data_IF_583804862563
#
_entry.id   IF_583804862563
#
_cell.length_a   1.000
_cell.length_b   1.000
_cell.length_c   1.000
_cell.angle_alpha   90.00
_cell.angle_beta   90.00
_cell.angle_gamma   90.00
#
_symmetry.space_group_name_H-M   'P 1'
#
loop_
_entity.id
_entity.type
_entity.pdbx_description
1 polymer ?
#
# COMPACT_ATOMS: atom_id res chain seq x y z
N UNK A 1 -50.45 -35.67 -65.70
CA UNK A 1 -49.30 -35.61 -65.12
C UNK A 1 -49.04 -34.06 -64.01
N UNK A 2 -48.79 -34.21 -62.79
CA UNK A 2 -49.09 -33.41 -61.95
C UNK A 2 -47.36 -33.61 -61.53
N UNK A 3 -46.34 -32.50 -61.71
CA UNK A 3 -45.25 -31.99 -60.99
C UNK A 3 -45.21 -31.39 -59.88
N UNK A 4 -44.81 -32.47 -58.54
CA UNK A 4 -45.01 -31.36 -57.05
C UNK A 4 -43.70 -30.98 -56.83
N UNK A 5 -43.53 -30.00 -56.70
CA UNK A 5 -42.75 -29.10 -56.25
C UNK A 5 -42.27 -29.01 -55.00
N UNK A 6 -41.18 -29.39 -54.41
CA UNK A 6 -40.84 -29.38 -52.64
C UNK A 6 -40.17 -28.00 -52.64
N UNK A 7 -40.37 -27.77 -51.72
CA UNK A 7 -40.19 -26.56 -51.45
C UNK A 7 -39.33 -26.83 -49.76
N UNK A 8 -37.63 -26.66 -49.80
CA UNK A 8 -36.71 -26.58 -48.64
C UNK A 8 -36.46 -25.45 -48.02
N UNK A 9 -37.37 -25.40 -46.84
CA UNK A 9 -36.94 -24.15 -46.16
C UNK A 9 -36.12 -24.01 -45.32
N UNK A 10 -34.83 -23.46 -45.47
CA UNK A 10 -33.87 -23.33 -44.89
C UNK A 10 -33.66 -22.19 -43.69
N UNK A 11 -33.73 -22.70 -42.69
CA UNK A 11 -33.87 -21.96 -41.21
C UNK A 11 -32.28 -21.49 -41.01
N UNK A 12 -32.18 -20.04 -40.54
CA UNK A 12 -30.69 -19.70 -40.75
C UNK A 12 -30.13 -19.88 -39.29
N UNK A 13 -29.40 -20.68 -38.69
CA UNK A 13 -28.61 -20.65 -38.13
C UNK A 13 -27.98 -19.58 -37.37
N UNK A 14 -28.85 -18.82 -36.24
CA UNK A 14 -28.38 -18.11 -35.32
C UNK A 14 -26.84 -18.16 -34.41
N UNK A 15 -25.94 -18.37 -34.63
CA UNK A 15 -24.64 -18.21 -33.93
C UNK A 15 -24.66 -17.24 -33.37
N UNK A 16 -25.08 -17.23 -31.41
CA UNK A 16 -24.81 -16.24 -30.80
C UNK A 16 -23.34 -16.56 -30.14
N UNK A 17 -22.27 -15.29 -30.28
CA UNK A 17 -20.98 -15.13 -29.91
C UNK A 17 -21.43 -14.80 -28.54
N UNK A 18 -21.39 -15.65 -27.32
CA UNK A 18 -21.31 -15.04 -26.38
C UNK A 18 -20.81 -16.14 -25.44
N UNK A 19 -20.14 -16.51 -24.73
CA UNK A 19 -19.19 -16.85 -23.68
C UNK A 19 -17.76 -17.57 -23.88
N UNK A 20 -16.79 -16.81 -24.67
CA UNK A 20 -15.56 -17.16 -24.52
C UNK A 20 -14.36 -16.01 -23.60
N UNK A 21 -15.06 -15.08 -23.11
CA UNK A 21 -14.72 -13.54 -22.83
C UNK A 21 -13.94 -13.99 -20.83
N UNK A 22 -14.77 -15.17 -20.10
CA UNK A 22 -14.62 -15.09 -19.01
C UNK A 22 -13.35 -16.29 -18.21
N UNK A 23 -12.99 -17.13 -18.82
CA UNK A 23 -12.14 -17.74 -18.51
C UNK A 23 -10.49 -18.00 -19.12
N UNK A 24 -10.09 -16.56 -19.37
CA UNK A 24 -9.01 -15.97 -19.89
C UNK A 24 -8.41 -15.41 -18.91
N UNK A 25 -9.37 -14.85 -17.98
CA UNK A 25 -9.17 -13.07 -16.97
C UNK A 25 -8.28 -14.02 -15.75
N UNK A 26 -9.08 -15.23 -15.30
CA UNK A 26 -8.58 -15.67 -13.90
C UNK A 26 -6.94 -16.51 -14.17
N UNK A 27 -6.74 -17.06 -15.51
CA UNK A 27 -5.56 -17.81 -15.33
C UNK A 27 -4.05 -16.83 -15.53
N UNK A 28 -4.28 -15.86 -15.82
CA UNK A 28 -2.94 -14.49 -16.03
C UNK A 28 -2.60 -14.58 -13.97
N UNK A 29 -3.58 -14.39 -13.62
CA UNK A 29 -3.15 -14.32 -11.64
C UNK A 29 -3.09 -15.27 -10.65
N UNK A 30 -3.33 -17.11 -11.63
CA UNK A 30 -3.18 -18.23 -10.69
C UNK A 30 -2.02 -18.31 -10.70
N UNK A 31 -1.10 -18.86 -9.72
CA UNK A 31 0.38 -19.49 -9.46
C UNK A 31 1.55 -19.77 -10.84
N UNK A 32 1.85 -18.42 -10.63
CA UNK A 32 3.14 -18.30 -11.04
C UNK A 32 4.93 -18.63 -10.29
N UNK A 33 4.63 -19.54 -9.80
CA UNK A 33 5.14 -20.62 -8.89
C UNK A 33 6.30 -21.37 -9.99
N UNK A 34 7.60 -22.05 -9.81
CA UNK A 34 8.33 -22.55 -10.98
C UNK A 34 7.55 -24.02 -10.55
N UNK A 35 7.56 -24.60 -12.36
CA UNK A 35 6.87 -25.44 -12.84
C UNK A 35 7.05 -27.33 -12.39
N UNK A 36 8.29 -26.84 -11.74
CA UNK A 36 8.53 -28.15 -11.97
C UNK A 36 10.25 -27.93 -10.77
N UNK A 37 11.42 -29.16 -10.86
CA UNK A 37 12.69 -29.11 -10.14
C UNK A 37 13.27 -27.94 -11.05
N UNK A 38 13.57 -27.39 -10.06
CA UNK A 38 14.67 -26.28 -10.71
C UNK A 38 15.80 -26.56 -10.94
N UNK A 39 16.47 -27.52 -10.83
CA UNK A 39 17.94 -28.62 -11.57
C UNK A 39 17.59 -28.92 -12.86
N UNK A 40 16.41 -29.09 -13.29
CA UNK A 40 16.46 -29.70 -14.55
C UNK A 40 15.78 -28.72 -15.48
N UNK A 41 16.10 -29.01 -16.92
CA UNK A 41 15.69 -27.90 -18.07
C UNK A 41 13.88 -27.54 -18.10
N UNK A 42 14.19 -26.38 -17.62
CA UNK A 42 12.69 -25.66 -17.86
C UNK A 42 12.05 -26.06 -16.28
N UNK A 43 12.39 -26.84 -15.64
CA UNK A 43 11.87 -26.74 -14.20
C UNK A 43 11.64 -25.53 -13.73
N UNK A 44 12.62 -24.37 -13.82
CA UNK A 44 12.15 -22.84 -12.87
C UNK A 44 11.44 -22.16 -14.05
N UNK A 45 10.87 -22.29 -14.98
CA UNK A 45 10.02 -22.04 -15.55
C UNK A 45 8.78 -21.36 -14.81
N UNK A 46 8.12 -19.98 -15.01
CA UNK A 46 7.22 -19.72 -14.19
C UNK A 46 5.44 -19.78 -15.46
N UNK A 47 6.27 -20.06 -16.54
CA UNK A 47 5.13 -19.25 -17.85
C UNK A 47 4.64 -21.22 -18.22
N UNK A 48 3.72 -21.77 -18.11
CA UNK A 48 3.17 -22.84 -19.04
C UNK A 48 3.01 -22.35 -20.86
N UNK A 49 2.42 -21.28 -20.88
CA UNK A 49 1.99 -21.00 -22.70
C UNK A 49 2.36 -19.35 -23.07
N UNK A 50 2.16 -18.65 -24.26
CA UNK A 50 2.18 -17.69 -24.30
C UNK A 50 1.11 -16.76 -23.72
N UNK A 51 1.20 -15.71 -23.27
CA UNK A 51 0.53 -14.52 -22.56
C UNK A 51 -0.28 -13.77 -22.90
N UNK A 52 0.13 -13.78 -24.36
CA UNK A 52 -0.07 -12.58 -25.01
C UNK A 52 -1.74 -12.48 -25.33
N UNK A 53 -2.65 -13.79 -25.31
CA UNK A 53 -3.88 -13.39 -25.29
C UNK A 53 -4.29 -13.22 -23.52
N UNK A 54 -3.97 -13.71 -22.96
CA UNK A 54 -4.05 -13.19 -21.32
C UNK A 54 -4.23 -12.06 -21.02
N UNK A 55 -2.81 -11.37 -21.36
CA UNK A 55 -2.68 -10.12 -21.25
C UNK A 55 -3.53 -9.30 -22.20
N UNK A 56 -3.97 -9.75 -23.05
CA UNK A 56 -4.99 -8.45 -24.16
C UNK A 56 -6.60 -8.69 -23.43
N UNK A 57 -6.74 -10.20 -22.64
CA UNK A 57 -8.02 -10.16 -21.52
C UNK A 57 -7.75 -9.42 -20.70
N UNK A 58 -6.51 -8.75 -20.25
CA UNK A 58 -6.47 -8.32 -18.57
C UNK A 58 -6.80 -6.09 -18.93
N UNK A 59 -6.65 -6.45 -20.67
CA UNK A 59 -6.76 -4.94 -20.67
C UNK A 59 -8.40 -4.32 -20.42
N UNK A 60 -8.99 -3.74 -19.55
CA UNK A 60 -10.12 -2.64 -19.40
C UNK A 60 -10.11 -1.99 -19.23
N UNK A 61 -10.78 -0.81 -20.03
CA UNK A 61 -10.69 0.87 -20.18
C UNK A 61 -11.95 0.97 -19.75
N UNK A 62 -12.62 0.02 -19.34
CA UNK A 62 -14.28 0.94 -18.05
C UNK A 62 -14.15 1.71 -16.88
N UNK A 63 -15.05 2.74 -16.93
CA UNK A 63 -14.40 3.31 -15.45
C UNK A 63 -14.64 3.00 -14.61
N UNK A 64 -13.52 2.63 -13.08
CA UNK A 64 -13.91 1.65 -12.03
C UNK A 64 -15.05 2.37 -11.24
N UNK A 65 -15.71 1.47 -10.54
CA UNK A 65 -16.33 1.75 -9.43
C UNK A 65 -15.66 1.91 -8.07
N UNK A 66 -14.31 0.87 -7.86
CA UNK A 66 -13.96 1.19 -6.94
C UNK A 66 -12.44 1.27 -7.19
N UNK A 67 -11.28 1.81 -5.90
CA UNK A 67 -10.18 1.55 -6.09
C UNK A 67 -9.46 1.02 -4.72
N UNK A 68 -8.68 -0.05 -4.91
CA UNK A 68 -7.72 -0.21 -3.55
C UNK A 68 -6.58 -0.05 -4.12
N UNK A 69 -5.97 0.92 -3.40
CA UNK A 69 -4.26 1.02 -3.65
C UNK A 69 -3.43 0.42 -2.17
N UNK A 70 -2.43 -0.11 -2.62
CA UNK A 70 -2.15 -0.85 -1.18
C UNK A 70 -0.36 -0.39 -1.81
N UNK A 71 0.49 0.08 -0.30
CA UNK A 71 1.69 0.99 -0.63
C UNK A 71 2.44 -0.13 0.54
N UNK A 72 3.42 -0.10 -0.18
CA UNK A 72 4.74 -1.41 0.76
C UNK A 72 5.32 -0.07 0.99
N UNK A 73 5.61 0.79 2.14
CA UNK A 73 6.32 1.54 2.51
C UNK A 73 8.08 1.18 2.50
N UNK A 74 8.77 1.34 1.50
CA UNK A 74 10.60 1.08 1.37
C UNK A 74 10.32 0.05 0.82
N UNK A 75 9.13 -0.88 -0.04
CA UNK A 75 9.11 -1.85 -0.70
C UNK A 75 10.08 -1.53 -1.79
N UNK A 76 11.11 -1.77 -2.01
CA UNK A 76 11.89 -1.75 -3.46
C UNK A 76 11.68 -3.46 -3.98
N UNK A 77 12.61 -3.65 -4.88
CA UNK A 77 12.63 -5.13 -5.74
C UNK A 77 13.63 -5.85 -4.82
N UNK A 78 14.25 -5.55 -4.39
CA UNK A 78 15.08 -6.05 -3.11
C UNK A 78 14.42 -6.80 -2.03
N UNK A 79 13.75 -5.85 -1.76
CA UNK A 79 12.55 -6.10 -0.13
C UNK A 79 11.48 -6.96 -0.55
N UNK A 80 11.02 -7.01 -1.64
CA UNK A 80 10.24 -8.54 -2.39
C UNK A 80 10.72 -9.64 -2.64
N UNK A 81 11.85 -9.43 -3.30
CA UNK A 81 12.86 -10.60 -3.62
C UNK A 81 13.11 -11.14 -2.63
N UNK A 82 13.93 -10.39 -1.22
CA UNK A 82 14.15 -11.02 -0.01
C UNK A 82 13.10 -11.78 0.59
N UNK A 83 11.82 -10.98 1.06
CA UNK A 83 10.73 -11.72 1.61
C UNK A 83 10.57 -12.94 0.87
N UNK A 84 10.23 -12.74 -0.50
CA UNK A 84 9.23 -14.09 -1.44
C UNK A 84 10.91 -15.14 -1.26
N UNK A 85 12.03 -15.19 -1.48
CA UNK A 85 12.76 -16.48 -1.38
C UNK A 85 13.28 -16.84 0.14
N UNK A 86 12.80 -15.74 1.18
CA UNK A 86 12.76 -16.41 2.89
C UNK A 86 11.39 -17.25 2.45
N UNK A 87 9.94 -16.42 2.65
CA UNK A 87 8.83 -17.28 2.53
C UNK A 87 8.41 -18.24 1.55
N UNK A 88 8.71 -18.16 0.47
CA UNK A 88 8.12 -19.19 -1.11
C UNK A 88 9.16 -19.41 -1.40
N UNK A 89 10.37 -19.23 -0.95
CA UNK A 89 11.56 -19.72 -1.80
C UNK A 89 12.00 -19.13 -3.22
N UNK A 90 13.25 -19.59 -4.07
CA UNK A 90 13.27 -19.00 -5.10
C UNK A 90 12.46 -18.90 -6.34
N UNK A 91 11.94 -20.51 -6.31
CA UNK A 91 10.68 -20.41 -7.03
C UNK A 91 9.26 -19.96 -6.92
N UNK A 92 9.16 -19.69 -5.71
CA UNK A 92 8.36 -19.55 -5.08
C UNK A 92 7.22 -18.07 -5.55
N UNK A 93 6.00 -17.86 -5.31
CA UNK A 93 5.59 -17.22 -5.37
C UNK A 93 4.34 -16.25 -4.68
N UNK A 94 4.11 -15.37 -4.54
CA UNK A 94 3.47 -14.30 -3.42
C UNK A 94 2.27 -14.32 -4.11
N UNK A 95 1.00 -14.54 -3.49
CA UNK A 95 -0.11 -14.97 -3.96
C UNK A 95 -1.21 -13.61 -4.02
N UNK A 96 -0.70 -12.66 -3.49
CA UNK A 96 -1.05 -10.86 -3.67
C UNK A 96 0.17 -10.10 -4.96
N UNK A 97 1.03 -9.67 -4.22
CA UNK A 97 2.32 -9.03 -4.78
C UNK A 97 2.44 -9.38 -6.46
N UNK A 98 2.63 -10.75 -6.59
CA UNK A 98 2.87 -11.47 -7.81
C UNK A 98 1.96 -12.03 -8.99
N UNK A 99 0.66 -11.47 -8.05
CA UNK A 99 -0.29 -12.47 -8.71
C UNK A 99 -1.15 -10.88 -9.84
N UNK A 100 -0.77 -9.52 -9.54
CA UNK A 100 -1.28 -8.65 -10.80
C UNK A 100 0.12 -9.00 -12.08
N UNK A 101 -0.97 -9.03 -12.79
CA UNK A 101 -1.11 -8.78 -14.54
C UNK A 101 -0.38 -8.32 -14.82
N UNK A 102 -1.10 -7.25 -14.98
CA UNK A 102 -0.43 -5.79 -15.66
C UNK A 102 0.89 -5.18 -14.97
N UNK A 103 2.31 -4.85 -14.84
CA UNK A 103 3.45 -4.20 -14.54
C UNK A 103 4.31 -3.69 -15.44
N UNK A 104 4.50 -2.38 -14.23
CA UNK A 104 5.64 -1.36 -14.87
C UNK A 104 6.44 -0.91 -13.47
N UNK A 105 7.15 0.22 -13.81
CA UNK A 105 8.07 1.02 -13.26
C UNK A 105 7.71 2.12 -13.15
N UNK A 106 7.92 2.72 -11.99
CA UNK A 106 7.68 4.22 -11.74
C UNK A 106 9.08 5.02 -11.11
N UNK A 107 9.18 6.49 -11.24
CA UNK A 107 10.13 7.25 -10.74
C UNK A 107 9.48 8.01 -9.44
N UNK A 108 10.28 8.23 -8.66
CA UNK A 108 9.72 8.63 -7.30
C UNK A 108 10.43 9.67 -6.57
N UNK A 109 11.29 10.56 -7.63
CA UNK A 109 11.87 11.77 -6.89
C UNK A 109 11.28 13.10 -6.16
N UNK A 110 11.37 13.52 -5.32
CA UNK A 110 11.22 14.69 -4.65
C UNK A 110 12.28 16.22 -5.40
N UNK A 111 11.48 17.34 -4.54
CA UNK A 111 12.20 18.46 -4.82
C UNK A 111 12.97 18.97 -3.50
N UNK A 112 13.68 19.56 -4.30
CA UNK A 112 15.09 20.48 -3.24
C UNK A 112 13.96 22.13 -2.89
N UNK A 113 13.49 22.21 -2.02
CA UNK A 113 12.74 23.19 -1.32
C UNK A 113 13.10 24.64 -1.98
N UNK A 114 14.62 24.56 -1.80
CA UNK A 114 15.16 26.01 -2.00
C UNK A 114 15.00 26.28 -3.69
N UNK A 115 15.82 25.32 -4.08
CA UNK A 115 16.32 25.34 -5.76
C UNK A 115 15.23 24.94 -6.62
N UNK A 116 14.26 24.03 -6.38
CA UNK A 116 13.03 23.75 -7.06
C UNK A 116 14.14 22.29 -8.02
N UNK A 117 15.11 22.09 -7.57
CA UNK A 117 15.78 20.92 -8.32
C UNK A 117 15.35 19.64 -8.07
N UNK A 118 15.85 18.33 -8.36
CA UNK A 118 15.16 17.22 -8.51
C UNK A 118 15.95 16.99 -7.14
N UNK A 119 15.31 16.11 -5.60
CA UNK A 119 16.16 15.37 -5.15
C UNK A 119 16.20 14.02 -5.12
N UNK A 120 17.11 12.90 -5.55
CA UNK A 120 16.62 11.85 -5.80
C UNK A 120 16.48 10.87 -4.78
N UNK A 121 16.96 11.41 -3.94
CA UNK A 121 15.79 10.25 -2.33
C UNK A 121 15.01 10.90 -2.38
N UNK A 122 13.69 10.54 -2.32
CA UNK A 122 12.62 11.07 -1.57
C UNK A 122 12.19 10.78 -0.67
N UNK A 123 11.53 10.96 0.70
CA UNK A 123 11.08 10.87 1.66
C UNK A 123 9.88 10.05 1.89
N UNK A 124 8.89 9.52 2.40
CA UNK A 124 7.67 8.66 2.50
C UNK A 124 6.68 9.93 2.42
N UNK A 125 6.69 11.52 2.77
CA UNK A 125 5.67 12.23 2.58
C UNK A 125 5.65 13.00 1.19
N UNK A 126 6.37 13.57 0.85
CA UNK A 126 7.05 14.09 -0.82
C UNK A 126 6.17 12.92 -1.46
N UNK A 127 6.75 11.86 -1.48
CA UNK A 127 6.37 10.54 -2.36
C UNK A 127 4.62 10.66 -2.38
N UNK A 128 4.43 10.13 -1.11
CA UNK A 128 2.81 10.02 -0.48
C UNK A 128 2.01 11.65 -1.17
N UNK A 129 2.58 12.77 -0.97
CA UNK A 129 1.99 13.82 -1.63
C UNK A 129 2.01 13.47 -3.11
N UNK A 130 2.92 13.37 -3.84
CA UNK A 130 3.30 12.87 -5.35
C UNK A 130 1.74 11.81 -5.77
N UNK A 131 1.45 11.04 -5.07
CA UNK A 131 0.41 10.46 -5.70
C UNK A 131 -0.74 10.46 -4.91
N UNK A 132 -1.18 11.19 -4.18
CA UNK A 132 -2.37 11.77 -3.46
C UNK A 132 -2.46 12.94 -4.34
N UNK A 133 -1.98 13.88 -4.34
CA UNK A 133 -2.48 15.26 -5.19
C UNK A 133 -2.17 15.52 -6.78
N UNK A 134 -0.96 14.49 -7.38
CA UNK A 134 -0.33 15.20 -8.56
C UNK A 134 0.70 15.74 -8.62
N UNK A 135 1.18 15.79 -7.06
CA UNK A 135 2.31 17.40 -7.26
C UNK A 135 3.65 16.90 -6.86
N UNK A 136 5.01 17.18 -7.21
CA UNK A 136 5.93 17.10 -6.57
C UNK A 136 6.34 17.73 -5.42
N UNK A 137 6.80 17.64 -4.61
CA UNK A 137 6.43 18.71 -3.23
C UNK A 137 8.45 18.18 -2.82
N UNK A 138 8.90 18.90 -1.33
CA UNK A 138 10.07 18.95 -0.92
C UNK A 138 9.93 17.92 0.48
N UNK A 139 10.98 16.89 0.95
CA UNK A 139 10.87 15.73 1.65
C UNK A 139 10.40 16.39 2.88
N UNK A 140 9.26 15.43 3.51
CA UNK A 140 8.56 16.32 4.88
C UNK A 140 7.54 16.75 4.58
N UNK A 141 6.93 17.53 3.25
CA UNK A 141 6.17 18.22 3.34
C UNK A 141 4.77 16.99 2.71
N UNK A 142 3.45 17.23 3.29
CA UNK A 142 2.50 16.77 2.97
C UNK A 142 1.00 17.65 2.56
N UNK A 143 0.62 17.30 1.55
CA UNK A 143 -0.68 17.83 0.63
C UNK A 143 -0.33 18.92 -0.02
N UNK A 144 0.97 19.74 0.37
CA UNK A 144 1.36 20.92 -0.34
C UNK A 144 2.40 20.95 -1.58
N UNK A 145 2.90 21.78 -2.52
CA UNK A 145 3.29 22.09 -3.20
C UNK A 145 5.25 22.65 -2.31
N UNK A 146 6.07 22.84 -3.61
CA UNK A 146 7.29 23.67 -3.21
C UNK A 146 6.93 25.42 -2.63
N UNK A 147 5.83 25.48 -2.79
CA UNK A 147 5.52 26.84 -2.03
C UNK A 147 4.53 26.71 -0.94
N UNK A 148 4.51 25.46 -0.70
CA UNK A 148 3.94 25.48 0.20
C UNK A 148 1.92 25.82 0.27
N UNK A 149 1.32 25.77 -0.83
CA UNK A 149 0.11 25.90 -1.21
C UNK A 149 -0.41 24.30 -1.06
N UNK A 150 -1.63 24.38 -0.75
CA UNK A 150 -2.78 22.67 -0.52
C UNK A 150 -2.95 22.80 -2.08
N UNK A 151 -2.87 21.62 -2.50
CA UNK A 151 -3.68 20.26 -3.18
C UNK A 151 -4.25 19.63 -2.71
N UNK A 152 -6.00 19.57 -3.56
CA UNK A 152 -6.83 18.51 -3.26
C UNK A 152 -6.50 17.12 -3.21
N UNK A 153 -6.50 16.04 -2.49
CA UNK A 153 -6.19 15.13 -2.23
C UNK A 153 -6.85 13.77 -3.44
N UNK A 154 -6.86 12.89 -3.65
CA UNK A 154 -7.62 11.87 -4.04
C UNK A 154 -8.91 11.45 -3.25
N UNK A 155 -8.17 11.39 -2.21
CA UNK A 155 -9.67 10.88 -1.00
C UNK A 155 -10.72 12.15 -1.13
N UNK A 156 -9.99 13.66 -0.80
CA UNK A 156 -10.69 14.45 -0.65
C UNK A 156 -11.88 14.73 -2.12
N UNK A 157 -11.24 14.57 -3.11
CA UNK A 157 -11.74 14.26 -4.39
C UNK A 157 -12.47 13.32 -4.88
N UNK A 158 -12.91 12.29 -4.23
CA UNK A 158 -13.53 10.69 -4.10
C UNK A 158 -14.25 11.30 -3.04
N UNK A 159 -14.13 11.52 -1.87
CA UNK A 159 -15.47 11.90 -0.84
C UNK A 159 -16.30 13.08 -1.35
N UNK A 160 -15.70 13.72 -2.10
CA UNK A 160 -16.79 15.43 -2.69
C UNK A 160 -17.26 14.62 -4.27
N UNK A 161 -17.24 13.08 -4.66
CA UNK A 161 -17.96 12.95 -5.99
C UNK A 161 -19.06 11.96 -4.82
N UNK A 162 -18.68 11.90 -3.74
CA UNK A 162 -19.82 11.04 -2.64
C UNK A 162 -19.51 9.47 -2.69
N UNK A 163 -18.44 8.84 -3.40
CA UNK A 163 -17.75 7.61 -2.43
C UNK A 163 -17.56 8.00 -1.20
N UNK A 164 -17.02 6.45 -0.72
CA UNK A 164 -16.76 5.75 0.37
C UNK A 164 -15.59 5.95 0.32
N UNK A 165 -14.76 6.88 1.13
CA UNK A 165 -13.32 6.53 1.58
C UNK A 165 -12.43 6.07 2.80
N UNK A 166 -11.36 4.82 2.81
CA UNK A 166 -11.16 4.64 3.75
C UNK A 166 -9.31 4.58 3.45
N UNK A 167 -8.60 4.22 4.75
CA UNK A 167 -7.54 4.77 5.36
C UNK A 167 -7.21 3.76 5.93
N UNK A 168 -6.15 3.04 5.52
CA UNK A 168 -5.65 2.10 6.89
C UNK A 168 -4.35 1.44 6.80
N UNK A 169 -3.51 1.92 7.74
CA UNK A 169 -1.87 1.43 7.61
C UNK A 169 -1.47 0.65 9.24
N UNK A 170 -0.45 -0.16 9.40
CA UNK A 170 0.20 -0.66 10.56
C UNK A 170 1.03 0.57 10.96
N UNK A 171 1.18 1.87 10.10
CA UNK A 171 1.50 2.89 10.77
C UNK A 171 1.10 3.48 12.28
N UNK A 172 1.18 4.70 12.56
CA UNK A 172 0.73 5.98 13.25
C UNK A 172 -0.27 6.37 12.27
N UNK A 173 -1.29 6.70 12.45
CA UNK A 173 -2.37 7.37 11.51
C UNK A 173 -1.80 8.79 10.93
N UNK A 174 -1.13 9.28 11.80
CA UNK A 174 -0.39 10.64 11.71
C UNK A 174 0.91 10.66 10.73
N UNK A 175 1.41 9.36 10.52
CA UNK A 175 2.38 9.18 9.69
C UNK A 175 2.29 9.47 8.34
N UNK A 176 3.61 10.06 7.45
CA UNK A 176 3.19 10.60 6.09
C UNK A 176 2.52 9.84 5.44
N UNK A 177 2.50 8.07 5.15
CA UNK A 177 1.52 7.33 3.83
C UNK A 177 -0.28 8.01 4.17
N UNK A 178 -0.37 7.58 5.63
CA UNK A 178 -1.87 7.63 6.22
C UNK A 178 -2.43 9.14 5.64
N UNK A 179 -1.53 9.84 6.72
CA UNK A 179 -1.26 11.71 6.81
C UNK A 179 -1.50 12.04 5.07
N UNK A 180 -0.73 12.13 4.23
CA UNK A 180 -1.07 12.72 2.75
C UNK A 180 -2.13 12.19 2.16
N UNK A 181 -3.19 11.85 2.61
CA UNK A 181 -4.93 11.65 2.21
C UNK A 181 -5.40 12.63 2.61
N UNK A 182 -4.97 13.37 4.19
CA UNK A 182 -6.17 13.78 4.63
C UNK A 182 -5.47 15.22 5.34
N UNK A 183 -4.10 15.49 5.15
CA UNK A 183 -3.76 16.40 5.27
C UNK A 183 -2.97 17.55 4.80
N UNK A 184 -2.69 18.58 5.12
CA UNK A 184 -1.88 19.71 4.27
C UNK A 184 -1.23 20.54 5.15
N UNK A 185 0.11 20.03 5.52
CA UNK A 185 1.08 20.38 6.63
C UNK A 185 2.18 20.64 5.77
N UNK A 186 2.96 21.58 6.51
CA UNK A 186 5.10 21.92 6.03
C UNK A 186 5.26 20.75 6.60
N UNK A 187 5.27 20.34 7.83
CA UNK A 187 6.05 19.20 7.85
C UNK A 187 4.90 17.83 8.25
N UNK A 188 5.69 16.76 8.29
CA UNK A 188 5.60 15.67 8.39
C UNK A 188 5.24 15.29 10.25
N UNK A 189 6.01 15.79 10.56
CA UNK A 189 6.45 15.95 11.88
C UNK A 189 5.11 16.39 12.93
N UNK A 190 4.07 16.74 12.41
CA UNK A 190 3.12 18.18 12.84
C UNK A 190 1.93 17.01 13.11
N UNK A 191 2.42 16.27 14.40
CA UNK A 191 1.03 15.06 14.19
C UNK A 191 -0.25 15.36 15.16
N UNK A 192 0.07 16.07 16.17
CA UNK A 192 -0.64 17.18 17.26
C UNK A 192 -0.72 18.20 17.41
N UNK A 193 -1.34 19.04 18.28
CA UNK A 193 -1.04 20.28 17.92
C UNK A 193 0.02 20.94 18.65
N UNK A 194 0.19 19.80 20.05
CA UNK A 194 1.32 21.07 20.79
C UNK A 194 2.85 21.13 19.55
N UNK A 195 3.18 20.00 19.26
CA UNK A 195 3.85 19.91 17.91
C UNK A 195 3.64 20.98 17.15
N UNK A 196 2.91 21.29 16.26
CA UNK A 196 1.89 21.56 15.44
C UNK A 196 2.57 23.20 15.67
N UNK A 197 2.07 23.76 16.85
CA UNK A 197 2.69 25.04 17.40
C UNK A 197 3.90 25.43 17.10
N UNK A 198 4.79 24.37 17.38
CA UNK A 198 5.96 24.50 17.07
C UNK A 198 6.96 24.34 15.69
N UNK A 199 6.46 23.62 15.54
CA UNK A 199 7.16 22.94 13.98
C UNK A 199 6.34 23.92 12.85
N UNK A 200 5.29 23.86 12.85
CA UNK A 200 4.55 24.17 11.50
C UNK A 200 3.17 25.16 12.10
N UNK A 201 4.05 26.47 12.86
CA UNK A 201 3.15 27.56 13.14
C UNK A 201 2.42 27.58 12.25
N UNK A 202 2.53 28.34 10.80
CA UNK A 202 1.62 28.78 9.85
C UNK A 202 0.34 27.59 9.51
N UNK A 203 0.68 26.25 10.09
CA UNK A 203 -0.84 25.14 9.95
C UNK A 203 -1.48 25.01 11.62
N UNK A 204 -0.88 25.70 12.71
CA UNK A 204 -1.41 25.57 14.03
C UNK A 204 -2.82 27.10 13.58
N UNK A 205 -3.96 25.94 14.40
CA UNK A 205 -5.54 26.62 14.39
C UNK A 205 -5.24 27.77 15.08
N UNK A 206 -3.88 28.56 15.93
CA UNK A 206 -4.33 29.39 17.23
C UNK A 206 -3.65 30.77 16.18
N UNK A 207 -2.99 30.13 14.78
CA UNK A 207 -2.18 30.60 14.25
C UNK A 207 -3.57 31.14 12.45
N UNK A 208 -4.25 30.67 12.50
CA UNK A 208 -5.61 30.59 11.55
C UNK A 208 -5.29 29.40 10.68
N UNK A 209 -4.36 28.51 10.79
CA UNK A 209 -4.09 27.45 9.90
C UNK A 209 -5.47 25.74 9.95
N UNK A 210 -4.83 24.84 9.41
CA UNK A 210 -5.79 23.76 9.28
C UNK A 210 -5.62 22.64 10.43
N UNK A 211 -4.52 23.08 11.67
CA UNK A 211 -4.47 22.66 12.55
C UNK A 211 -3.43 21.52 12.14
N UNK A 212 -3.19 20.43 13.17
CA UNK A 212 -2.67 19.40 13.23
C UNK A 212 -2.78 18.17 12.05
N UNK A 213 -1.56 16.90 11.46
CA UNK A 213 -2.57 16.27 10.65
C UNK A 213 -4.01 15.53 11.38
N UNK A 214 -3.33 15.50 13.18
CA UNK A 214 -4.96 14.51 13.25
C UNK A 214 -5.97 15.39 13.48
N UNK A 215 -6.16 17.09 13.11
CA UNK A 215 -7.43 17.90 13.41
C UNK A 215 -7.62 17.91 12.28
N UNK A 216 -6.90 17.40 11.19
CA UNK A 216 -7.01 17.73 9.90
C UNK A 216 -7.97 16.20 9.40
N UNK A 217 -7.12 15.16 9.88
CA UNK A 217 -8.00 13.46 9.72
C UNK A 217 -8.89 13.69 10.06
N UNK A 218 -9.51 14.16 11.38
CA UNK A 218 -11.28 14.21 11.67
C UNK A 218 -11.87 15.08 11.29
N UNK A 219 -11.31 16.54 10.74
CA UNK A 219 -11.93 16.97 9.61
C UNK A 219 -12.23 16.32 8.06
N UNK A 220 -11.36 15.71 7.90
CA UNK A 220 -11.41 14.99 6.19
C UNK A 220 -12.21 13.88 6.42
N UNK A 221 -12.50 13.62 7.76
CA UNK A 221 -13.81 12.49 7.88
C UNK A 221 -14.07 11.71 7.08
N UNK A 222 -12.86 10.34 6.80
CA UNK A 222 -12.77 9.02 5.85
C UNK A 222 -13.78 8.41 6.89
N UNK A 223 -14.66 7.46 6.35
CA UNK A 223 -15.34 6.55 6.48
C UNK A 223 -15.16 5.55 7.62
N UNK A 224 -13.77 5.27 6.70
CA UNK A 224 -13.23 3.78 7.52
C UNK A 224 -11.50 4.22 7.87
N UNK A 225 -11.08 4.65 9.12
CA UNK A 225 -9.86 4.78 9.42
C UNK A 225 -9.26 3.81 10.46
N UNK A 226 -8.35 3.35 10.10
CA UNK A 226 -7.99 2.22 11.03
C UNK A 226 -6.26 2.18 10.71
N UNK A 227 -5.50 2.10 12.18
CA UNK A 227 -4.45 1.95 11.96
C UNK A 227 -3.47 2.16 13.25
N UNK A 228 -2.01 2.41 13.82
CA UNK A 228 -1.62 2.89 14.92
C UNK A 228 -1.75 4.76 15.65
N UNK A 229 -1.21 5.04 16.28
CA UNK A 229 -0.89 6.54 16.58
C UNK A 229 -2.10 6.88 17.70
N UNK A 230 -2.28 6.06 18.70
CA UNK A 230 -3.61 6.31 19.94
C UNK A 230 -3.03 7.24 20.60
N UNK A 231 -1.54 6.67 20.80
CA UNK A 231 -1.08 8.02 21.76
C UNK A 231 -1.42 9.70 21.64
N UNK A 232 -0.95 10.17 20.06
CA UNK A 232 -1.36 11.46 19.44
C UNK A 232 -2.93 12.07 20.08
N UNK A 233 -3.64 10.99 19.56
CA UNK A 233 -5.38 11.48 20.18
C UNK A 233 -6.03 11.60 21.49
N UNK A 234 -4.61 11.54 22.48
CA UNK A 234 -4.78 12.21 24.25
C UNK A 234 -4.24 13.76 23.99
N UNK A 235 -3.74 14.15 23.04
CA UNK A 235 -3.09 15.87 22.83
C UNK A 235 -4.76 16.45 23.15
N UNK A 236 -4.48 17.48 23.67
CA UNK A 236 -5.69 18.66 23.58
C UNK A 236 -5.67 19.87 22.68
N UNK A 237 -6.88 20.37 22.14
CA UNK A 237 -7.02 20.76 21.49
C UNK A 237 -6.50 22.29 22.02
N UNK A 238 -5.65 23.02 21.20
CA UNK A 238 -5.36 24.29 22.17
C UNK A 238 -5.94 25.39 21.11
N UNK A 239 -6.74 25.54 20.29
CA UNK A 239 -7.93 26.66 19.78
C UNK A 239 -8.72 26.15 19.20
N UNK A 240 -10.07 26.69 18.12
CA UNK A 240 -10.95 26.77 17.95
C UNK A 240 -12.18 25.91 18.07
N UNK A 241 -13.30 25.65 17.75
CA UNK A 241 -14.62 25.37 18.14
C UNK A 241 -13.70 24.17 19.51
N UNK A 242 -12.72 22.92 19.10
CA UNK A 242 -12.64 21.76 20.23
C UNK A 242 -11.67 22.45 21.19
N UNK A 243 -11.50 23.39 21.17
CA UNK A 243 -10.58 24.20 22.34
C UNK A 243 -10.64 23.39 23.77
N UNK A 244 -9.76 22.52 24.18
CA UNK A 244 -9.43 21.79 25.81
C UNK A 244 -10.42 20.78 25.84
N UNK A 245 -10.57 20.28 24.43
CA UNK A 245 -10.88 18.48 24.17
C UNK A 245 -10.07 17.88 23.51
N UNK A 246 -9.81 16.79 23.97
CA UNK A 246 -8.79 16.02 23.49
C UNK A 246 -8.73 15.45 22.05
N UNK A 247 -8.28 15.08 21.36
CA UNK A 247 -8.48 14.42 20.12
C UNK A 247 -8.95 13.60 19.89
N UNK A 248 -9.27 12.65 21.12
CA UNK A 248 -10.26 11.32 21.21
C UNK A 248 -11.53 12.09 21.87
N UNK A 249 -11.92 12.97 22.36
CA UNK A 249 -13.17 13.31 22.83
C UNK A 249 -13.47 14.13 21.25
N UNK A 250 -12.86 14.88 20.92
CA UNK A 250 -13.48 15.42 19.55
C UNK A 250 -13.76 14.15 18.70
N UNK A 251 -13.30 12.75 18.50
CA UNK A 251 -13.60 11.99 17.50
C UNK A 251 -15.24 11.40 18.14
N UNK A 252 -15.32 11.16 19.52
CA UNK A 252 -16.85 10.15 20.18
C UNK A 252 -17.44 11.73 19.65
N UNK A 253 -17.65 12.81 19.86
CA UNK A 253 -18.37 14.09 20.01
C UNK A 253 -18.63 13.87 18.22
N UNK A 254 -18.10 13.82 17.58
CA UNK A 254 -18.17 13.85 16.29
C UNK A 254 -18.98 12.61 15.80
N UNK A 255 -19.08 11.80 16.53
CA UNK A 255 -19.70 10.45 15.85
C UNK A 255 -18.96 9.23 15.75
N UNK A 256 -18.07 9.88 15.92
CA UNK A 256 -16.84 8.12 15.33
C UNK A 256 -16.88 7.08 16.17
N UNK A 257 -17.49 5.52 15.38
CA UNK A 257 -17.06 4.67 16.43
C UNK A 257 -15.61 4.13 16.27
N UNK A 258 -15.50 3.95 17.77
CA UNK A 258 -13.95 3.62 18.12
C UNK A 258 -13.88 2.58 18.81
N UNK A 259 -12.65 1.61 17.92
CA UNK A 259 -12.16 0.47 18.73
C UNK A 259 -10.67 0.37 18.63
N UNK A 260 -10.47 -0.36 19.42
CA UNK A 260 -9.37 -0.48 20.22
C UNK A 260 -8.35 -2.07 19.80
N UNK A 261 -9.22 -3.05 19.61
CA UNK A 261 -8.71 -4.40 19.30
C UNK A 261 -9.28 -5.05 17.95
N UNK A 262 -8.70 -6.28 17.45
CA UNK A 262 -9.23 -6.99 17.29
C UNK A 262 -10.93 -7.51 16.79
N UNK A 263 -11.30 -7.53 18.35
CA UNK A 263 -12.93 -8.09 18.76
C UNK A 263 -13.53 -6.90 18.15
N UNK A 264 -13.29 -5.63 18.66
CA UNK A 264 -13.79 -4.75 18.46
C UNK A 264 -14.24 -4.46 16.77
N UNK A 265 -13.37 -4.25 16.36
CA UNK A 265 -13.15 -3.91 14.89
C UNK A 265 -13.85 -4.89 14.24
N UNK A 266 -14.09 -6.84 14.74
CA UNK A 266 -14.56 -7.64 13.78
C UNK A 266 -16.13 -7.36 14.29
N UNK A 267 -16.91 -6.56 15.27
CA UNK A 267 -18.23 -6.02 15.49
C UNK A 267 -18.52 -5.45 14.81
N UNK A 268 -18.25 -4.11 14.19
CA UNK A 268 -18.64 -3.10 13.35
C UNK A 268 -19.25 -3.71 12.33
N UNK A 269 -20.08 -3.64 11.91
CA UNK A 269 -21.24 -3.74 10.45
C UNK A 269 -21.31 -3.01 9.84
N UNK A 270 -21.34 -1.56 10.12
CA UNK A 270 -21.45 -0.09 9.33
C UNK A 270 -20.56 1.06 9.29
N UNK A 271 -19.95 1.32 8.01
CA UNK A 271 -19.39 2.77 8.43
C UNK A 271 -19.33 3.72 7.38
N UNK A 272 -20.10 4.99 7.67
CA UNK A 272 -20.44 5.27 6.71
C UNK A 272 -20.21 7.51 7.15
N UNK A 273 -20.50 8.29 6.40
CA UNK A 273 -20.57 9.86 6.84
C UNK A 273 -21.45 9.98 8.35
N UNK A 274 -22.35 9.15 8.74
CA UNK A 274 -23.55 9.36 9.95
C UNK A 274 -21.99 8.75 10.72
N UNK A 275 -21.93 7.46 11.17
CA UNK A 275 -20.72 6.55 11.98
C UNK A 275 -19.64 6.62 10.92
N UNK A 276 -18.53 7.65 11.15
CA UNK A 276 -17.01 6.77 10.63
C UNK A 276 -16.67 6.24 11.54
N UNK A 277 -15.60 5.45 11.02
CA UNK A 277 -14.77 4.30 11.92
C UNK A 277 -13.81 4.89 12.25
N UNK A 278 -12.90 5.11 13.77
CA UNK A 278 -11.71 5.22 14.08
C UNK A 278 -11.67 3.66 14.70
N UNK A 279 -10.25 3.27 14.21
CA UNK A 279 -9.54 1.85 15.14
C UNK A 279 -8.27 2.18 15.13
N UNK A 280 -7.88 2.05 16.39
CA UNK A 280 -6.50 2.29 17.46
C UNK A 280 -5.98 1.78 17.58
N UNK A 281 -5.16 0.56 17.47
CA UNK A 281 -4.52 -0.32 17.91
C UNK A 281 -3.37 -0.69 18.34
N UNK A 282 -2.74 0.57 18.59
CA UNK A 282 -1.58 0.74 19.09
C UNK A 282 -1.38 1.79 19.86
N UNK A 283 -0.38 2.60 20.65
CA UNK A 283 0.12 4.20 20.95
C UNK A 283 1.00 4.61 19.73
N UNK A 284 1.58 3.59 19.28
CA UNK A 284 2.96 3.96 18.02
C UNK A 284 2.10 3.40 16.84
N UNK A 285 3.42 2.95 16.59
CA UNK A 285 3.04 1.71 15.31
C UNK A 285 2.86 0.24 15.48
N UNK A 286 2.26 -0.10 14.85
CA UNK A 286 1.27 -1.72 15.38
C UNK A 286 2.62 -2.24 15.39
N UNK A 287 2.30 -3.48 16.25
CA UNK A 287 3.65 -4.11 16.35
C UNK A 287 4.01 -5.08 14.61
N UNK A 288 5.36 -5.45 14.46
CA UNK A 288 5.42 -6.30 13.22
C UNK A 288 5.18 -7.78 13.82
N UNK A 289 5.41 -8.58 12.51
CA UNK A 289 4.84 -9.88 12.51
C UNK A 289 5.70 -10.68 12.75
N UNK A 290 7.22 -10.59 12.69
CA UNK A 290 8.23 -11.63 12.78
C UNK A 290 9.87 -10.75 13.54
N UNK A 291 10.22 -11.28 14.33
CA UNK A 291 11.36 -10.88 15.40
C UNK A 291 12.52 -11.77 14.60
N UNK A 292 13.77 -11.14 14.80
CA UNK A 292 14.81 -11.80 14.71
C UNK A 292 16.01 -10.68 14.71
N UNK A 293 17.22 -11.64 15.40
CA UNK A 293 18.78 -10.46 15.35
C UNK A 293 18.54 -9.52 14.40
N UNK A 294 19.04 -8.18 14.81
CA UNK A 294 19.49 -7.16 13.55
C UNK A 294 20.54 -7.21 12.86
N UNK A 295 20.52 -7.13 11.71
CA UNK A 295 22.12 -7.46 11.00
C UNK A 295 23.09 -6.85 11.56
N UNK A 296 24.73 -7.01 11.67
CA UNK A 296 25.78 -6.80 12.21
C UNK A 296 26.76 -6.82 11.56
N UNK A 297 27.72 -5.90 12.02
CA UNK A 297 29.26 -6.12 10.76
C UNK A 297 29.72 -7.23 10.89
N UNK A 298 30.06 -8.09 9.27
CA UNK A 298 30.40 -9.43 9.32
C UNK A 298 29.41 -10.38 10.00
N UNK A 299 27.98 -9.97 10.31
CA UNK A 299 27.13 -11.22 10.95
C UNK A 299 26.93 -12.42 9.77
N UNK A 300 26.98 -12.16 8.18
CA UNK A 300 27.20 -13.43 8.00
C UNK A 300 27.94 -13.82 7.52
N UNK A 301 29.24 -13.74 8.38
CA UNK A 301 30.35 -14.56 8.53
C UNK A 301 30.59 -15.36 9.79
N UNK A 302 30.25 -14.29 10.75
CA UNK A 302 30.65 -14.77 12.38
C UNK A 302 29.58 -15.28 13.28
N UNK A 303 28.27 -15.13 12.39
CA UNK A 303 27.05 -15.93 12.57
C UNK A 303 26.31 -16.63 12.28
N UNK A 304 25.68 -17.77 12.76
CA UNK A 304 24.91 -19.02 11.77
C UNK A 304 23.87 -18.15 10.77
N UNK A 305 23.29 -18.48 10.35
CA UNK A 305 22.00 -18.14 9.76
C UNK A 305 20.91 -18.02 10.60
N UNK A 306 19.87 -17.67 10.61
CA UNK A 306 19.07 -17.26 11.37
C UNK A 306 17.49 -18.09 10.69
N UNK A 307 16.41 -18.51 11.87
CA UNK A 307 14.89 -18.11 11.01
C UNK A 307 14.40 -17.49 12.05
N UNK A 308 13.20 -16.75 11.57
CA UNK A 308 12.86 -15.49 11.62
C UNK A 308 11.46 -16.27 13.11
N UNK A 309 11.24 -15.28 14.09
CA UNK A 309 10.25 -16.17 15.13
C UNK A 309 8.86 -15.55 14.92
N UNK A 310 7.71 -15.50 15.58
CA UNK A 310 6.59 -14.64 15.58
C UNK A 310 7.03 -13.86 16.72
N UNK A 311 6.77 -12.55 16.37
CA UNK A 311 6.21 -11.15 17.47
C UNK A 311 5.51 -11.51 18.57
N UNK A 312 5.66 -11.90 19.91
CA UNK A 312 4.98 -12.05 21.08
C UNK A 312 4.18 -10.58 21.47
N UNK A 313 4.44 -9.71 20.75
CA UNK A 313 3.90 -8.34 21.24
C UNK A 313 2.68 -8.43 20.15
N UNK A 314 2.65 -9.47 19.15
CA UNK A 314 1.30 -9.12 17.82
C UNK A 314 0.56 -10.39 18.47
N UNK A 315 -0.24 -10.13 19.48
CA UNK A 315 -1.38 -11.57 20.05
C UNK A 315 -2.56 -11.18 19.11
N UNK A 316 -3.62 -12.29 19.12
CA UNK A 316 -4.63 -12.26 18.23
C UNK A 316 -5.94 -10.80 18.76
N UNK A 317 -5.37 -10.17 19.93
CA UNK A 317 -5.91 -8.80 20.00
C UNK A 317 -5.75 -7.52 18.76
N UNK A 318 -4.09 -7.36 18.71
CA UNK A 318 -3.82 -7.08 17.41
C UNK A 318 -4.66 -7.72 15.95
N UNK A 319 -5.24 -6.82 15.43
CA UNK A 319 -6.05 -6.90 13.85
C UNK A 319 -4.91 -7.09 12.90
N UNK A 320 -4.50 -8.44 11.82
CA UNK A 320 -3.58 -8.48 11.09
C UNK A 320 -3.90 -7.36 9.63
N UNK A 321 -2.93 -6.62 8.97
CA UNK A 321 -3.09 -5.73 7.89
C UNK A 321 -4.34 -6.70 6.66
N UNK A 322 -4.37 -7.80 6.81
CA UNK A 322 -5.30 -8.30 5.71
C UNK A 322 -6.92 -8.47 6.67
N UNK A 323 -6.88 -8.66 7.90
CA UNK A 323 -7.68 -8.37 8.57
C UNK A 323 -8.66 -7.08 8.28
N UNK A 324 -7.70 -6.41 8.48
CA UNK A 324 -8.02 -4.70 8.60
C UNK A 324 -8.32 -4.47 7.16
N UNK A 325 -7.97 -4.73 6.17
CA UNK A 325 -8.18 -4.72 4.83
C UNK A 325 -9.16 -5.44 3.83
N UNK A 326 -9.73 -6.63 4.63
CA UNK A 326 -10.82 -7.03 4.55
C UNK A 326 -11.78 -6.40 5.21
N UNK A 327 -12.15 -6.21 6.44
CA UNK A 327 -13.10 -5.38 7.02
C UNK A 327 -13.14 -4.08 6.59
N UNK A 328 -12.09 -2.96 5.81
CA UNK A 328 -12.51 -1.68 5.16
C UNK A 328 -13.38 -2.02 4.05
N UNK A 329 -13.26 -3.03 3.09
CA UNK A 329 -13.05 -3.33 1.97
C UNK A 329 -14.79 -4.23 2.27
N UNK A 330 -15.11 -4.68 2.98
CA UNK A 330 -16.63 -4.96 3.46
C UNK A 330 -17.62 -3.98 4.18
N UNK A 331 -17.12 -3.00 4.35
CA UNK A 331 -17.77 -1.91 4.91
C UNK A 331 -18.08 -0.77 3.84
N UNK A 332 -17.18 -0.69 2.97
CA UNK A 332 -17.00 0.63 2.13
C UNK A 332 -17.95 0.25 0.65
N UNK A 333 -17.72 -1.14 0.91
CA UNK A 333 -18.19 -1.51 -0.44
C UNK A 333 -19.53 -1.66 -0.58
N UNK A 334 -20.45 -1.05 0.67
CA UNK A 334 -21.75 -0.86 0.83
C UNK A 334 -22.30 0.30 0.20
N UNK A 335 -21.34 1.41 -0.30
CA UNK A 335 -21.44 2.34 -0.51
C UNK A 335 -21.56 2.07 -2.44
N UNK A 336 -23.22 2.41 -2.64
CA UNK A 336 -23.53 2.38 -4.64
C UNK A 336 -22.78 3.08 -4.85
N UNK A 337 -22.34 3.97 -4.68
CA UNK A 337 -21.47 5.44 -5.57
C UNK A 337 -19.78 4.32 -5.66
N UNK A 338 -19.60 3.46 -4.92
CA UNK A 338 -18.10 3.05 -4.82
C UNK A 338 -17.89 3.54 -3.98
N UNK A 339 -16.20 3.65 -3.87
CA UNK A 339 -15.28 3.81 -2.57
C UNK A 339 -13.25 4.01 -3.33
N UNK A 340 -12.97 4.18 -2.63
CA UNK A 340 -11.71 4.76 -2.43
C UNK A 340 -10.70 4.33 -1.57
N UNK A 341 -9.97 3.48 -1.45
CA UNK A 341 -9.59 2.74 -0.07
C UNK A 341 -7.88 3.09 -0.51
N UNK A 342 -7.10 3.50 0.39
CA UNK A 342 -5.50 2.97 0.78
C UNK A 342 -5.29 2.11 1.71
N UNK A 343 -4.44 0.99 1.28
CA UNK A 343 -3.93 0.37 2.57
C UNK A 343 -2.54 0.65 2.39
N UNK A 344 -2.10 0.34 3.20
CA UNK A 344 0.05 0.50 4.06
C UNK A 344 0.36 -0.49 4.57
N UNK A 345 1.38 -1.19 4.49
CA UNK A 345 2.00 -1.93 4.86
C UNK A 345 3.66 -1.31 5.17
N UNK A 346 3.45 -0.01 6.63
CA UNK A 346 4.47 0.47 6.90
C UNK A 346 5.79 0.52 7.57
N UNK A 347 5.51 -0.78 8.49
CA UNK A 347 7.05 -1.29 8.57
C UNK A 347 7.90 -2.28 7.73
N UNK A 348 7.88 -2.50 6.95
CA UNK A 348 8.77 -2.70 5.96
C UNK A 348 10.02 -1.89 5.55
N UNK A 349 10.05 -0.41 5.66
CA UNK A 349 10.78 0.83 5.82
C UNK A 349 11.36 0.60 7.28
N UNK A 350 10.34 0.86 8.01
CA UNK A 350 10.94 1.05 9.65
C UNK A 350 11.70 -0.35 10.03
N UNK A 351 11.61 -1.34 9.25
CA UNK A 351 12.52 -2.91 9.78
C UNK A 351 13.44 -2.29 8.95
N UNK A 352 13.80 -2.18 7.32
CA UNK A 352 15.34 -1.73 6.93
C UNK A 352 15.93 -0.80 7.59
N UNK A 353 15.58 0.72 7.80
CA UNK A 353 16.02 1.41 8.62
C UNK A 353 16.60 0.98 9.88
N UNK A 354 15.97 0.23 10.83
CA UNK A 354 16.53 -1.00 11.71
C UNK A 354 18.11 -2.07 11.20
N UNK A 355 17.52 -2.48 10.30
CA UNK A 355 18.62 -3.32 9.83
C UNK A 355 18.28 -4.71 9.97
N UNK A 356 16.72 -4.55 10.38
CA UNK A 356 16.33 -6.06 10.79
C UNK A 356 15.41 -6.80 10.23
N UNK A 357 16.06 -7.81 9.15
CA UNK A 357 15.57 -8.78 7.72
C UNK A 357 14.81 -9.06 8.47
N UNK A 358 14.06 -9.49 9.34
CA UNK A 358 12.57 -10.47 9.67
C UNK A 358 11.56 -9.70 10.04
N UNK A 359 12.31 -8.33 10.78
CA UNK A 359 10.83 -7.16 10.93
C UNK A 359 10.48 -7.12 8.99
N UNK A 360 11.77 -6.66 7.88
CA UNK A 360 11.10 -6.30 6.95
C UNK A 360 10.38 -7.28 6.27
N UNK A 361 10.67 -8.66 6.58
CA UNK A 361 10.74 -9.91 5.26
C UNK A 361 9.23 -10.49 6.12
N UNK A 362 8.54 -9.97 7.67
CA UNK A 362 7.65 -10.25 7.80
C UNK A 362 6.27 -9.33 7.49
N UNK A 363 6.84 -8.50 7.32
CA UNK A 363 6.12 -6.93 7.02
C UNK A 363 5.47 -6.89 5.37
N UNK A 364 6.34 -7.68 4.69
CA UNK A 364 6.16 -7.61 3.32
C UNK A 364 5.35 -8.57 3.29
N UNK A 365 5.33 -9.89 3.79
CA UNK A 365 4.57 -11.07 3.93
C UNK A 365 3.18 -10.68 4.37
N UNK A 366 2.72 -9.71 5.28
CA UNK A 366 2.11 -9.37 5.83
C UNK A 366 1.03 -8.53 4.45
N UNK A 367 1.78 -7.40 4.25
CA UNK A 367 1.08 -6.79 2.61
C UNK A 367 0.86 -7.47 1.86
N UNK A 368 1.53 -9.21 1.44
CA UNK A 368 1.10 -9.65 0.79
C UNK A 368 -0.40 -10.45 0.58
N UNK A 369 -0.79 -10.90 2.27
CA UNK A 369 -2.23 -11.51 2.40
C UNK A 369 -3.21 -9.89 2.62
N UNK A 370 -2.56 -8.74 2.61
CA UNK A 370 -3.80 -7.62 2.30
C UNK A 370 -4.26 -7.60 1.08
N UNK A 371 -3.08 -7.91 -0.03
CA UNK A 371 -3.04 -7.81 -1.59
C UNK A 371 -3.96 -9.02 -1.82
N UNK A 372 -3.55 -9.98 -1.62
CA UNK A 372 -4.90 -11.34 -1.28
C UNK A 372 -6.21 -11.25 -1.47
N UNK A 373 -6.65 -10.34 -0.23
CA UNK A 373 -7.61 -9.77 0.46
C UNK A 373 -8.88 -8.43 -0.91
N UNK A 374 -7.52 -7.84 -1.52
CA UNK A 374 -8.30 -7.27 -1.90
C UNK A 374 -8.56 -7.24 -3.59
N UNK A 375 -7.59 -8.60 -4.10
CA UNK A 375 -7.89 -9.39 -4.88
C UNK A 375 -8.71 -10.16 -5.56
N UNK A 376 -9.24 -10.94 -4.09
CA UNK A 376 -10.30 -11.26 -4.08
C UNK A 376 -12.00 -10.66 -4.19
N UNK A 377 -12.00 -10.31 -3.43
CA UNK A 377 -12.78 -8.95 -3.64
C UNK A 377 -12.90 -8.28 -4.98
N UNK A 378 -11.98 -7.94 -5.90
CA UNK A 378 -11.68 -7.10 -7.09
C UNK A 378 -11.97 -8.05 -8.13
N UNK A 379 -11.62 -9.68 -8.15
CA UNK A 379 -12.70 -10.59 -8.84
C UNK A 379 -13.64 -10.91 -8.78
N UNK A 380 -14.24 -10.81 -7.82
CA UNK A 380 -15.72 -11.26 -7.73
C UNK A 380 -16.31 -10.27 -7.73
N UNK A 381 -15.99 -8.67 -7.46
CA UNK A 381 -17.06 -7.73 -8.05
C UNK A 381 -16.94 -7.52 -9.29
N UNK A 382 -15.98 -7.62 -10.17
CA UNK A 382 -15.62 -7.16 -10.92
C UNK A 382 -15.12 -5.93 -11.68
N UNK A 383 -15.01 -5.02 -11.13
CA UNK A 383 -15.37 -3.64 -11.45
C UNK A 383 -14.02 -2.53 -10.45
N UNK A 384 -13.38 -3.17 -9.40
CA UNK A 384 -12.12 -2.54 -9.22
C UNK A 384 -11.24 -2.44 -9.51
N UNK A 385 -10.36 -1.31 -9.48
CA UNK A 385 -8.84 -1.31 -10.06
C UNK A 385 -8.06 -1.44 -8.64
N UNK A 386 -7.37 -2.28 -8.45
CA UNK A 386 -6.08 -2.67 -7.66
C UNK A 386 -5.04 -2.72 -8.03
N UNK A 387 -4.15 -1.40 -7.22
CA UNK A 387 -2.66 -0.99 -7.51
C UNK A 387 -1.69 -1.24 -6.19
N UNK A 388 -0.46 -2.15 -6.32
CA UNK A 388 0.34 -2.59 -5.36
C UNK A 388 1.64 -1.92 -6.09
N UNK A 389 2.46 -0.92 -5.35
CA UNK A 389 3.74 -0.32 -5.42
C UNK A 389 4.40 0.01 -4.20
N UNK A 390 5.10 0.74 -3.81
CA UNK A 390 6.23 1.57 -3.10
C UNK A 390 6.25 3.00 -3.23
N UNK A 391 6.23 3.34 -1.83
CA UNK A 391 6.75 4.67 -1.72
C UNK A 391 8.10 5.64 -2.05
N UNK A 392 8.85 4.86 -1.63
CA UNK A 392 10.25 4.35 -2.40
C UNK A 392 10.89 3.18 -1.66
N UNK A 393 12.77 3.13 -2.65
CA UNK A 393 13.06 1.56 -2.54
C UNK A 393 14.10 1.93 -1.25
N UNK A 394 14.72 0.48 -0.62
CA UNK A 394 15.57 1.07 0.73
C UNK A 394 16.55 0.31 0.33
N UNK A 395 17.27 0.06 1.78
CA UNK A 395 18.85 -0.26 1.89
C UNK A 395 19.67 -1.80 1.66
N UNK A 396 18.39 -2.36 1.59
CA UNK A 396 18.39 -4.03 1.72
C UNK A 396 18.72 -4.97 0.35
N UNK A 397 19.85 -5.04 0.36
CA UNK A 397 20.23 -5.76 -0.65
C UNK A 397 20.77 -7.56 -0.34
N UNK A 398 20.39 -8.56 -1.23
CA UNK A 398 20.62 -9.98 -1.36
C UNK A 398 22.27 -9.96 -1.97
N UNK A 399 22.93 -10.57 -1.31
CA UNK A 399 24.17 -10.71 -1.76
C UNK A 399 24.99 -12.27 -1.46
N UNK A 400 25.84 -12.55 -1.85
CA UNK A 400 26.64 -13.64 -2.01
C UNK A 400 26.90 -14.51 -0.53
N UNK A 401 26.66 -15.34 0.21
CA UNK A 401 26.41 -15.51 1.52
C UNK A 401 28.14 -15.62 2.30
N UNK A 402 29.03 -16.08 1.30
CA UNK A 402 30.55 -15.44 2.14
C UNK A 402 30.95 -14.48 1.66
N UNK A 403 30.59 -13.08 1.10
CA UNK A 403 30.83 -11.84 1.14
C UNK A 403 31.19 -11.01 2.59
N UNK A 404 32.12 -10.35 2.85
CA UNK A 404 32.78 -9.57 3.61
C UNK A 404 32.04 -8.52 3.00
N UNK A 405 30.84 -8.00 3.41
CA UNK A 405 30.38 -6.56 3.16
C UNK A 405 31.12 -5.81 3.90
N UNK A 406 31.00 -4.37 3.72
CA UNK A 406 31.26 -3.39 4.46
C UNK A 406 30.34 -2.62 5.65
N UNK A 407 29.25 -3.26 4.87
CA UNK A 407 27.87 -2.67 5.71
C UNK A 407 27.55 -3.94 7.28
N UNK A 408 26.39 -3.42 7.35
CA UNK A 408 25.99 -4.61 8.23
C UNK A 408 24.85 -6.04 7.28
N UNK A 409 25.17 -7.47 7.78
CA UNK A 409 24.67 -8.29 7.58
C UNK A 409 24.31 -9.18 8.46
N UNK A 410 23.58 -10.13 8.22
CA UNK A 410 22.48 -11.11 8.51
C UNK A 410 22.24 -12.68 7.48
N UNK A 411 22.71 -13.28 7.97
CA UNK A 411 22.03 -14.69 7.21
C UNK A 411 20.87 -15.47 7.64
N UNK A 412 20.31 -15.75 6.79
CA UNK A 412 18.56 -16.27 6.58
C UNK A 412 18.68 -17.58 6.13
N UNK A 413 18.14 -18.67 7.01
CA UNK A 413 17.80 -19.67 6.08
C UNK A 413 16.11 -19.54 5.55
N UNK A 414 15.88 -19.98 4.29
CA UNK A 414 15.07 -19.81 3.72
C UNK A 414 14.18 -21.07 3.23
N UNK A 415 13.06 -21.14 2.91
CA UNK A 415 12.10 -22.31 2.80
C UNK A 415 12.81 -23.41 1.70
N UNK A 416 13.73 -23.09 0.87
CA UNK A 416 14.43 -23.70 0.09
C UNK A 416 15.40 -24.87 0.83
N UNK A 417 15.51 -24.57 2.55
CA UNK A 417 16.94 -24.72 2.76
C UNK A 417 17.94 -24.42 2.78
N UNK A 418 18.30 -23.50 1.98
CA UNK A 418 19.44 -22.52 1.43
C UNK A 418 19.59 -21.26 2.54
N UNK A 419 21.12 -20.61 2.02
CA UNK A 419 21.36 -19.64 3.26
C UNK A 419 20.74 -18.50 2.14
N UNK A 420 20.35 -17.21 2.74
CA UNK A 420 20.70 -15.87 1.98
C UNK A 420 21.10 -14.77 3.06
N UNK A 421 21.91 -13.84 2.58
CA UNK A 421 22.11 -13.08 3.06
C UNK A 421 21.48 -11.71 2.61
N UNK A 422 20.99 -10.89 3.48
CA UNK A 422 20.76 -9.61 3.37
C UNK A 422 22.05 -8.79 3.97
N UNK A 423 22.49 -7.35 3.06
CA UNK A 423 23.06 -6.23 3.17
C UNK A 423 22.69 -5.40 3.70
N UNK A 424 22.61 -4.49 4.54
CA UNK A 424 22.83 -2.93 4.58
C UNK A 424 23.90 -2.26 4.74
N UNK A 425 24.05 -1.13 4.36
CA UNK A 425 25.35 -0.19 3.75
C UNK A 425 24.87 1.05 3.40
N UNK A 426 23.86 1.81 3.30
CA UNK A 426 24.20 2.90 2.84
C UNK A 426 24.41 4.04 3.94
N UNK A 427 24.28 3.86 5.54
CA UNK A 427 24.28 4.65 6.16
C UNK A 427 25.52 4.20 7.15
N UNK A 428 26.57 4.91 7.97
CA UNK A 428 27.28 4.49 9.06
C UNK A 428 26.54 5.05 10.88
N UNK A 429 25.43 5.23 10.46
CA UNK A 429 24.25 5.90 11.42
C UNK A 429 23.83 4.82 11.74
N UNK A 430 23.25 5.06 12.76
CA UNK A 430 22.25 4.02 13.48
C UNK A 430 20.66 3.79 12.67
N UNK A 431 20.49 4.61 11.60
CA UNK A 431 19.73 4.20 10.33
C UNK A 431 20.11 4.04 9.39
N UNK A 432 19.34 2.83 8.74
CA UNK A 432 19.68 2.99 7.10
C UNK A 432 18.87 3.74 6.46
N UNK A 433 19.24 4.17 4.99
CA UNK A 433 18.64 4.92 4.70
C UNK A 433 17.46 4.76 3.50
N UNK A 434 17.15 5.46 2.85
CA UNK A 434 16.30 5.00 1.45
C UNK A 434 17.12 5.00 0.38
N UNK A 435 16.76 4.48 -0.61
CA UNK A 435 17.34 4.70 -2.15
C UNK A 435 16.46 5.23 -3.06
N UNK A 436 17.14 5.48 -4.51
CA UNK A 436 16.24 6.55 -5.58
C UNK A 436 16.34 5.46 -6.74
N UNK A 437 16.15 4.35 -6.67
CA UNK A 437 16.12 3.17 -7.85
C UNK A 437 14.69 3.40 -7.92
N UNK A 438 13.78 2.79 -9.34
CA UNK A 438 12.70 3.36 -9.71
C UNK A 438 12.28 1.62 -9.10
N UNK A 439 10.97 1.72 -8.54
CA UNK A 439 10.05 0.99 -7.95
C UNK A 439 9.04 -0.05 -9.32
N UNK A 440 9.20 -1.08 -8.98
CA UNK A 440 7.72 -1.89 -9.31
C UNK A 440 6.45 -1.21 -9.20
N UNK A 441 5.76 -1.06 -9.64
CA UNK A 441 4.07 -0.88 -9.31
C UNK A 441 3.64 -1.74 -10.71
N UNK A 442 2.17 -2.84 -10.07
CA UNK A 442 1.36 -3.74 -10.04
C UNK A 442 0.25 -3.22 -10.05
N UNK A 443 -1.11 -3.37 -11.53
CA UNK A 443 -2.54 -3.52 -11.49
C UNK A 443 -3.59 -4.46 -12.15
N UNK A 444 -4.25 -4.37 -11.36
CA UNK A 444 -5.51 -5.46 -11.76
C UNK A 444 -7.02 -4.41 -12.51
N UNK A 445 -7.55 -5.02 -13.20
CA UNK A 445 -8.79 -4.17 -13.22
C UNK A 445 -8.93 -3.20 -14.21
N UNK A 446 -9.91 -2.08 -14.48
CA UNK A 446 -10.15 -1.10 -14.68
C UNK A 446 -9.00 -0.33 -14.69
N UNK A 447 -7.85 0.53 -16.17
CA UNK A 447 -7.46 1.26 -16.31
C UNK A 447 -5.95 0.79 -15.72
N UNK A 448 -6.15 -0.44 -15.58
CA UNK A 448 -4.19 -1.11 -15.00
C UNK A 448 -3.14 -1.36 -16.28
N UNK A 449 -4.11 -1.11 -17.44
CA UNK A 449 -3.17 -0.63 -18.51
C UNK A 449 -2.02 0.54 -17.96
N UNK A 450 -2.17 1.58 -17.35
CA UNK A 450 -1.97 2.51 -17.22
C UNK A 450 -0.86 2.51 -16.37
N UNK A 451 -0.35 1.68 -15.79
CA UNK A 451 0.82 1.46 -15.09
C UNK A 451 1.98 0.90 -15.96
N UNK A 452 1.60 0.17 -17.25
CA UNK A 452 3.03 -0.68 -17.66
C UNK A 452 3.81 0.60 -18.46
N UNK A 453 5.15 0.24 -18.47
CA UNK A 453 6.55 0.93 -18.89
C UNK A 453 7.28 1.41 -17.51
N UNK A 454 7.49 2.58 -18.31
CA UNK A 454 8.06 4.05 -17.14
C UNK A 454 7.01 4.94 -16.50
N UNK A 455 6.80 5.17 -15.65
CA UNK A 455 5.67 5.93 -15.21
C UNK A 455 6.37 6.97 -13.96
N UNK A 456 5.82 8.19 -13.61
CA UNK A 456 5.92 9.01 -12.52
C UNK A 456 4.83 8.88 -11.07
N UNK A 457 5.51 8.71 -9.80
CA UNK A 457 4.41 8.74 -8.58
C UNK A 457 3.26 9.66 -9.26
N UNK A 458 3.35 10.95 -9.82
CA UNK A 458 2.41 11.90 -10.20
C UNK A 458 1.14 11.07 -10.92
N UNK A 459 1.51 10.41 -12.32
CA UNK A 459 0.93 9.81 -12.80
C UNK A 459 0.14 8.66 -12.13
N UNK A 460 0.28 8.04 -11.22
CA UNK A 460 -0.42 7.34 -9.95
C UNK A 460 -1.70 7.82 -9.80
N UNK A 461 -2.11 9.30 -9.28
CA UNK A 461 -2.77 10.19 -9.46
C UNK A 461 -3.51 9.94 -10.25
N UNK A 462 -3.35 10.41 -11.58
CA UNK A 462 -4.05 10.66 -12.73
C UNK A 462 -4.68 9.27 -12.71
N UNK A 463 -4.26 8.58 -13.02
CA UNK A 463 -4.59 7.29 -13.10
C UNK A 463 -6.00 7.28 -12.33
N UNK A 464 -5.70 7.43 -11.31
CA UNK A 464 -6.47 6.77 -10.12
C UNK A 464 -8.28 7.63 -10.34
N UNK A 465 -7.48 9.37 -10.76
CA UNK A 465 -8.27 10.13 -10.90
C UNK A 465 -9.60 10.35 -12.08
N UNK A 466 -8.72 9.12 -13.17
CA UNK A 466 -9.26 9.14 -14.55
C UNK A 466 -10.23 7.91 -14.00
N UNK A 467 -9.42 6.80 -13.80
CA UNK A 467 -10.27 5.58 -13.71
C UNK A 467 -11.52 5.76 -12.86
N UNK A 468 -11.83 6.34 -11.53
CA UNK A 468 -12.66 6.94 -10.65
C UNK A 468 -13.52 8.49 -11.69
N UNK A 469 -13.04 8.73 -12.79
CA UNK A 469 -14.18 9.28 -13.54
C UNK A 469 -14.25 10.73 -12.84
N UNK A 470 -13.62 11.28 -11.68
CA UNK A 470 -13.27 12.55 -11.20
C UNK A 470 -12.75 13.43 -11.76
N UNK A 471 -13.45 14.66 -11.58
CA UNK A 471 -13.14 15.98 -11.95
C UNK A 471 -12.23 16.86 -11.39
#
# INVERSE_FOLDING_TARGET
MKQSALFIALLPLLFTPAIYADIHQTRVLDNRAAKGDITQPGGARRLSEDQTAAIRASLNEKPAKNIILLIGDGMGDSEITAARNYAEGAGGFFKGIDALPLTGQYTHYSLDKKTGKPDYVTDSAASATAWSTGVKTYNGALGVDIHEKDHQTILEMAKAAGLATGNVSTAELQDATPAALVAHVTSRKCYGPSVTSEKCPTNALEKGGKGSITEQLLNARPDVTLGGGAKTFAETATAGEWQGKTLREQAQARGYQLVSDARSLAAITEANQDKPLLGLFSDGNMPVRWEGPKASYHGNIDKPAVTCTPNPKRTDSVPTLAAMTDKAISLLSKSEKGFFLQVEGASIDKQDHAANPCGQIGETVDLDEAVQKALAFAKKEGNTLVIVTADHAHASQIIPADTKAPGLTQALNTKDGAVMVLSYGNSEEESMEHTGTQLRIAAYGPHAANVVGLTDQTDLFYTMKAALGLK
#
